data_IF_703071829763
#
_entry.id   IF_703071829763
#
_cell.length_a   1.000
_cell.length_b   1.000
_cell.length_c   1.000
_cell.angle_alpha   90.00
_cell.angle_beta   90.00
_cell.angle_gamma   90.00
#
_symmetry.space_group_name_H-M   'P 1'
#
loop_
_entity.id
_entity.type
_entity.pdbx_description
1 polymer ?
#
# COMPACT_ATOMS: atom_id res chain seq x y z
N UNK A 1 8.15 17.27 6.35
CA UNK A 1 7.43 15.97 7.18
C UNK A 1 7.40 16.89 7.95
N UNK A 2 6.55 17.46 8.45
CA UNK A 2 5.79 18.18 9.96
C UNK A 2 6.29 17.14 10.70
N UNK A 3 5.58 16.01 11.16
CA UNK A 3 5.24 14.75 11.98
C UNK A 3 5.18 13.86 11.46
N UNK A 4 4.89 12.43 12.80
CA UNK A 4 5.11 11.12 11.74
C UNK A 4 3.65 10.51 12.03
N UNK A 5 2.64 11.12 12.26
CA UNK A 5 1.61 10.93 13.34
C UNK A 5 0.12 10.65 11.83
N UNK A 6 0.32 11.20 10.63
CA UNK A 6 -0.52 11.10 9.83
C UNK A 6 -1.39 12.12 9.21
N UNK A 7 -1.43 12.46 10.53
CA UNK A 7 -2.97 13.90 10.65
C UNK A 7 -2.48 14.74 10.48
N UNK A 8 -1.18 15.35 10.49
CA UNK A 8 -0.84 16.49 9.82
C UNK A 8 -0.89 16.69 8.56
N UNK A 9 -1.95 17.81 8.25
CA UNK A 9 -2.35 18.42 6.80
C UNK A 9 -1.20 19.19 6.29
N UNK A 10 0.30 18.86 6.85
CA UNK A 10 1.18 20.03 6.02
C UNK A 10 2.29 18.89 5.89
N UNK A 11 2.58 18.10 6.26
CA UNK A 11 3.19 16.80 5.84
C UNK A 11 2.93 16.31 4.47
N UNK A 12 3.84 16.24 3.38
CA UNK A 12 3.72 16.43 2.12
C UNK A 12 4.62 15.10 1.48
N UNK A 13 4.57 13.64 1.80
CA UNK A 13 5.38 13.14 0.50
C UNK A 13 4.72 12.29 -0.35
N UNK A 14 5.71 12.41 -1.59
CA UNK A 14 5.72 11.80 -2.58
C UNK A 14 5.56 9.88 -2.78
N UNK A 15 4.88 9.73 -3.52
CA UNK A 15 4.69 8.07 -3.42
C UNK A 15 6.30 7.70 -3.80
N UNK A 16 7.39 8.27 -4.35
CA UNK A 16 8.93 7.52 -4.38
C UNK A 16 9.82 7.58 -2.90
N UNK A 17 9.16 9.04 -2.33
CA UNK A 17 9.87 8.91 -0.83
C UNK A 17 9.12 7.85 0.03
N UNK A 18 7.61 7.27 0.11
CA UNK A 18 7.40 6.22 1.00
C UNK A 18 8.08 4.88 0.21
N UNK A 19 8.10 5.02 -1.21
CA UNK A 19 8.92 3.91 -1.52
C UNK A 19 10.38 3.33 -1.01
N UNK A 20 11.27 4.97 -0.73
CA UNK A 20 12.66 4.80 -0.26
C UNK A 20 12.56 4.22 0.96
N UNK A 21 11.84 4.66 1.67
CA UNK A 21 11.44 4.71 3.41
C UNK A 21 11.05 2.61 3.24
N UNK A 22 10.22 2.25 2.62
CA UNK A 22 9.77 1.08 2.60
C UNK A 22 11.12 0.17 2.02
N UNK A 23 12.11 0.39 1.26
CA UNK A 23 13.45 0.12 0.66
C UNK A 23 14.26 -0.17 1.48
N UNK A 24 14.32 1.08 2.28
CA UNK A 24 15.74 0.52 3.65
C UNK A 24 14.83 0.39 4.59
N UNK A 25 13.68 -0.02 5.20
CA UNK A 25 13.16 -0.79 5.78
C UNK A 25 13.28 -2.06 5.58
N UNK A 26 13.20 -2.91 4.02
CA UNK A 26 13.04 -3.92 3.52
C UNK A 26 14.63 -4.91 3.84
N UNK A 27 15.60 -3.67 4.24
CA UNK A 27 17.27 -4.10 4.52
C UNK A 27 17.28 -4.57 6.30
N UNK A 28 16.36 -4.51 7.04
CA UNK A 28 16.39 -4.04 8.44
C UNK A 28 16.05 -5.16 8.75
N UNK A 29 16.60 -5.56 10.09
CA UNK A 29 16.68 -6.77 10.82
C UNK A 29 14.85 -6.95 11.33
N UNK A 30 13.94 -5.54 11.32
CA UNK A 30 12.89 -5.23 11.96
C UNK A 30 11.67 -5.97 10.67
N UNK A 31 12.31 -5.75 9.35
CA UNK A 31 11.39 -6.10 8.18
C UNK A 31 10.31 -7.55 8.28
N UNK A 32 11.05 -8.61 8.90
CA UNK A 32 9.92 -9.52 8.98
C UNK A 32 8.75 -9.08 9.66
N UNK A 33 8.87 -8.45 11.07
CA UNK A 33 7.96 -8.08 12.07
C UNK A 33 7.12 -6.96 11.64
N UNK A 34 7.55 -5.42 10.55
CA UNK A 34 7.11 -4.55 9.82
C UNK A 34 5.84 -5.25 8.88
N UNK A 35 6.58 -6.32 7.91
CA UNK A 35 5.65 -6.45 6.87
C UNK A 35 4.07 -7.57 7.02
N UNK A 36 4.73 -8.02 8.41
CA UNK A 36 3.73 -8.90 9.21
C UNK A 36 2.60 -7.80 9.61
N UNK A 37 2.63 -6.95 9.89
CA UNK A 37 1.94 -5.54 10.67
C UNK A 37 1.10 -5.21 9.61
N UNK A 38 1.27 -5.53 8.32
CA UNK A 38 0.75 -4.63 6.99
C UNK A 38 -0.66 -5.06 6.94
N UNK A 39 -1.78 -4.80 6.59
CA UNK A 39 -3.32 -5.47 6.64
C UNK A 39 -2.99 -6.10 4.97
N UNK A 40 -3.31 -7.27 5.02
CA UNK A 40 -3.52 -8.09 4.04
C UNK A 40 -4.65 -8.61 2.93
N UNK A 41 -4.75 -8.03 1.70
CA UNK A 41 -5.37 -8.59 1.22
C UNK A 41 -6.52 -9.17 1.09
N UNK A 42 -7.34 -9.56 1.09
CA UNK A 42 -8.72 -10.64 1.62
C UNK A 42 -8.45 -11.14 2.81
N UNK A 43 -7.98 -10.97 3.40
CA UNK A 43 -7.69 -11.77 5.04
C UNK A 43 -7.77 -11.30 6.11
N UNK A 44 -7.30 -9.67 6.05
CA UNK A 44 -7.33 -9.14 7.82
C UNK A 44 -7.16 -7.21 7.50
N UNK A 45 -7.55 -6.63 7.90
CA UNK A 45 -7.19 -5.76 8.44
C UNK A 45 -8.46 -4.85 7.64
N UNK A 46 -7.96 -3.49 7.23
CA UNK A 46 -8.52 -2.11 6.36
C UNK A 46 -8.94 -2.99 5.12
N UNK A 47 -7.87 -3.92 4.66
CA UNK A 47 -7.85 -4.76 3.21
C UNK A 47 -8.64 -5.55 2.82
N UNK A 48 -9.43 -6.31 3.84
CA UNK A 48 -9.73 -8.13 3.83
C UNK A 48 -11.18 -7.40 2.80
N UNK A 49 -11.52 -6.88 2.67
CA UNK A 49 -12.63 -6.61 1.74
C UNK A 49 -12.13 -6.66 0.01
N UNK A 50 -10.97 -6.45 0.13
CA UNK A 50 -10.57 -6.26 -1.29
C UNK A 50 -9.25 -7.27 -1.49
N UNK A 51 -9.32 -7.53 -2.97
CA UNK A 51 -8.09 -8.54 -3.55
C UNK A 51 -8.45 -10.17 -2.99
N UNK A 52 -9.71 -10.45 -2.87
CA UNK A 52 -10.02 -11.22 -2.57
C UNK A 52 -10.09 -12.59 -3.46
N UNK A 53 -9.86 -12.31 -4.14
CA UNK A 53 -9.19 -13.14 -6.02
C UNK A 53 -7.94 -14.05 -5.55
N UNK A 54 -8.31 -15.79 -5.90
CA UNK A 54 -6.94 -16.41 -5.49
C UNK A 54 -5.72 -16.03 -5.51
N UNK A 55 -5.33 -15.24 -6.36
CA UNK A 55 -4.02 -15.34 -6.81
C UNK A 55 -3.71 -14.02 -6.30
N UNK A 56 -4.24 -13.08 -5.68
CA UNK A 56 -4.19 -11.95 -5.22
C UNK A 56 -4.54 -11.97 -3.22
N UNK A 57 -5.59 -13.11 -3.12
CA UNK A 57 -5.28 -13.31 -1.64
C UNK A 57 -3.54 -13.49 -0.93
N UNK A 58 -3.68 -12.65 0.25
CA UNK A 58 -3.17 -12.42 1.14
C UNK A 58 -1.45 -12.02 0.55
N UNK A 59 -1.22 -11.52 -1.47
CA UNK A 59 -0.25 -11.20 -1.32
C UNK A 59 -0.46 -9.89 -1.78
N UNK A 60 -0.64 -9.31 -1.80
CA UNK A 60 -1.00 -7.79 -1.72
C UNK A 60 -1.57 -7.42 -0.31
N UNK A 61 -0.46 -6.57 0.57
CA UNK A 61 -0.01 -6.01 1.70
C UNK A 61 0.55 -4.74 2.13
N UNK A 62 -0.70 -3.75 3.06
CA UNK A 62 -0.06 -2.71 2.64
C UNK A 62 -0.66 -1.82 3.69
N UNK A 63 -0.79 -0.51 3.68
CA UNK A 63 -1.43 0.46 4.44
C UNK A 63 -2.29 1.62 3.70
N UNK A 64 -3.69 1.41 3.79
CA UNK A 64 -4.62 3.02 3.44
C UNK A 64 -4.49 3.42 4.31
N UNK A 65 -4.64 4.90 3.84
CA UNK A 65 -4.56 6.13 4.42
C UNK A 65 -6.18 7.09 3.71
N UNK A 66 -6.64 8.02 4.27
CA UNK A 66 -7.18 8.91 3.70
C UNK A 66 -7.59 10.10 4.65
N UNK A 67 -7.11 11.53 4.16
CA UNK A 67 -7.03 12.56 5.14
C UNK A 67 -7.23 13.87 3.83
N UNK A 68 -8.25 14.69 4.23
CA UNK A 68 -8.68 15.86 2.99
C UNK A 68 -8.45 15.80 1.70
N UNK A 69 -9.55 14.10 1.09
CA UNK A 69 -9.85 14.56 0.07
C UNK A 69 -8.02 13.36 -1.23
N UNK A 70 -7.60 12.99 0.30
CA UNK A 70 -6.22 12.39 -0.35
C UNK A 70 -6.70 10.56 0.01
N UNK A 71 -6.55 9.90 -0.91
CA UNK A 71 -6.50 8.34 -0.84
C UNK A 71 -5.04 7.81 -0.64
N UNK A 72 -4.35 6.98 -0.11
CA UNK A 72 -3.04 6.20 -0.46
C UNK A 72 -3.11 4.88 0.15
N UNK A 73 -2.55 4.67 -0.32
CA UNK A 73 -2.04 2.39 -0.18
C UNK A 73 -0.75 2.42 -0.66
N UNK A 74 -0.21 2.03 0.16
CA UNK A 74 1.23 1.57 -0.17
C UNK A 74 1.71 0.31 0.80
N UNK A 75 2.27 -0.53 0.46
CA UNK A 75 2.93 -1.59 0.63
C UNK A 75 3.67 -2.65 -0.41
N UNK A 76 3.49 -3.95 -0.11
CA UNK A 76 4.39 -4.78 -0.98
C UNK A 76 3.44 -5.98 -1.70
N UNK A 77 3.60 -6.22 -2.99
CA UNK A 77 3.08 -7.29 -3.69
C UNK A 77 4.11 -8.27 -3.76
N UNK A 78 3.98 -9.82 -3.15
CA UNK A 78 4.49 -10.74 -2.96
C UNK A 78 3.96 -11.69 -4.60
N UNK A 79 4.90 -11.49 -5.46
CA UNK A 79 4.61 -11.88 -6.60
C UNK A 79 5.65 -13.20 -6.98
N UNK A 80 5.38 -14.05 -8.10
CA UNK A 80 6.07 -14.92 -8.60
C UNK A 80 7.23 -14.61 -8.99
N UNK A 81 7.41 -13.29 -9.31
CA UNK A 81 8.83 -12.60 -9.40
C UNK A 81 9.96 -12.44 -8.26
N UNK A 82 9.34 -12.47 -7.23
CA UNK A 82 9.71 -11.58 -6.30
C UNK A 82 8.37 -10.86 -5.56
N UNK A 83 8.91 -9.72 -4.09
CA UNK A 83 8.31 -8.95 -3.16
C UNK A 83 9.18 -7.48 -4.43
N UNK A 84 7.47 -7.05 -4.71
CA UNK A 84 7.48 -5.58 -5.37
C UNK A 84 6.15 -4.80 -3.97
N UNK A 85 7.57 -3.45 -3.88
CA UNK A 85 7.50 -1.98 -2.88
C UNK A 85 6.05 -1.59 -3.52
N UNK A 86 5.37 -0.95 -3.68
CA UNK A 86 4.47 -0.20 -4.28
C UNK A 86 4.14 1.21 -3.12
N UNK A 87 3.77 2.36 -3.80
CA UNK A 87 2.79 4.00 -3.02
C UNK A 87 2.00 4.01 -3.99
N UNK A 88 0.72 4.40 -4.09
CA UNK A 88 -0.19 5.05 -4.84
C UNK A 88 -0.98 6.00 -3.61
N UNK A 89 -0.67 7.61 -4.27
CA UNK A 89 -1.35 8.70 -3.86
C UNK A 89 -2.33 8.81 -4.62
N UNK A 90 -4.00 9.38 -4.54
CA UNK A 90 -4.84 10.04 -5.56
C UNK A 90 -5.59 11.13 -4.51
N UNK A 91 -5.96 11.72 -5.37
CA UNK A 91 -6.87 12.38 -4.68
C UNK A 91 -8.16 12.22 -5.07
N UNK A 92 -9.26 12.13 -4.42
CA UNK A 92 -10.73 11.65 -4.31
C UNK A 92 -10.64 11.11 -3.18
N UNK A 93 -12.49 10.88 -3.05
CA UNK A 93 -12.73 10.21 -1.53
C UNK A 93 -13.89 9.44 -2.21
N UNK A 94 -14.21 9.67 -3.48
CA UNK A 94 -15.54 8.27 -3.45
C UNK A 94 -14.65 6.35 -3.94
N UNK A 95 -15.86 5.84 -3.64
CA UNK A 95 -15.60 4.11 -3.98
C UNK A 95 -15.07 4.28 -5.34
N UNK A 96 -15.16 4.97 -6.39
CA UNK A 96 -14.29 5.07 -7.81
C UNK A 96 -12.66 4.84 -7.25
N UNK A 97 -12.30 5.81 -6.55
CA UNK A 97 -11.21 6.21 -6.33
C UNK A 97 -10.29 4.91 -5.69
N UNK A 98 -11.20 4.34 -4.78
CA UNK A 98 -10.65 3.24 -3.79
C UNK A 98 -9.91 1.70 -5.03
N UNK A 99 -11.56 1.99 -5.83
CA UNK A 99 -11.08 0.90 -7.16
C UNK A 99 -10.05 1.24 -7.73
N UNK A 100 -10.17 2.36 -8.34
CA UNK A 100 -8.80 2.77 -9.36
C UNK A 100 -7.69 1.86 -8.38
N UNK A 101 -7.78 2.24 -6.95
CA UNK A 101 -6.06 2.17 -6.13
C UNK A 101 -6.03 0.64 -6.11
N UNK A 102 -7.40 0.00 -6.13
CA UNK A 102 -6.95 -1.83 -6.34
C UNK A 102 -6.67 -2.22 -7.25
N UNK A 103 -7.55 -1.62 -8.17
CA UNK A 103 -6.76 -1.87 -9.61
C UNK A 103 -5.38 -1.50 -9.95
N UNK A 104 -4.89 -0.50 -10.03
CA UNK A 104 -3.50 -0.10 -10.24
C UNK A 104 -2.48 -1.17 -9.42
N UNK A 105 -2.93 -1.62 -8.22
CA UNK A 105 -2.07 -2.87 -7.06
C UNK A 105 -2.45 -4.07 -7.74
N UNK A 106 -3.69 -4.30 -8.65
CA UNK A 106 -3.62 -5.63 -9.07
C UNK A 106 -2.53 -5.80 -10.66
N UNK A 107 -2.74 -4.85 -11.42
CA UNK A 107 -1.61 -4.70 -12.15
C UNK A 107 -0.43 -4.30 -12.16
N UNK A 108 0.41 -3.77 -10.94
CA UNK A 108 1.28 -4.19 -9.92
C UNK A 108 1.39 -5.31 -10.34
N UNK A 109 0.75 -6.30 -9.30
CA UNK A 109 0.95 -7.73 -9.02
C UNK A 109 1.01 -8.55 -10.44
N UNK A 110 0.30 -8.02 -11.26
CA UNK A 110 0.38 -9.00 -12.45
C UNK A 110 1.47 -8.59 -14.00
N UNK A 111 1.97 -7.49 -13.01
CA UNK A 111 3.04 -7.08 -13.79
C UNK A 111 2.44 -6.16 -15.48
N UNK A 112 1.01 -5.96 -15.39
CA UNK A 112 0.43 -5.35 -16.22
C UNK A 112 0.85 -3.68 -16.57
N UNK A 113 2.36 -3.24 -16.01
CA UNK A 113 2.37 -1.51 -16.32
C UNK A 113 3.70 -1.36 -17.21
#
# INVERSE_FOLDING_TARGET
>A
LKDGSGLCRENRLSPRAIVMVLQDMAQKPCWPVFKESLSKGGLDGTTMKYFKEDKYRGKIAGKTGYINGVRSFSGVCQTPQGDFLFSILTEGGSSQTRNKINEIAKAIFDGRW
#
